data_IF_123854348779
#
_entry.id   IF_123854348779
#
_cell.length_a   1.000
_cell.length_b   1.000
_cell.length_c   1.000
_cell.angle_alpha   90.00
_cell.angle_beta   90.00
_cell.angle_gamma   90.00
#
_symmetry.space_group_name_H-M   'P 1'
#
loop_
_entity.id
_entity.type
_entity.pdbx_description
1 polymer ?
#
# COMPACT_ATOMS: atom_id res chain seq x y z
N UNK A 1 10.52 -6.31 3.74
CA UNK A 1 10.71 -4.74 3.84
C UNK A 1 10.71 -4.27 2.29
N UNK A 2 9.23 -3.60 1.87
CA UNK A 2 8.69 -3.16 0.64
C UNK A 2 8.30 -2.10 0.52
N UNK A 3 9.00 -1.00 1.79
CA UNK A 3 8.75 0.64 1.95
C UNK A 3 10.31 1.06 2.36
N UNK A 4 11.28 0.61 1.53
CA UNK A 4 12.53 0.98 2.03
C UNK A 4 12.91 1.77 0.41
N UNK A 5 13.67 2.59 0.26
CA UNK A 5 14.11 3.01 -0.74
C UNK A 5 15.36 3.12 -1.32
N UNK A 6 15.25 1.32 -1.54
CA UNK A 6 16.61 0.75 -1.96
C UNK A 6 17.29 1.08 -3.57
N UNK A 7 16.13 1.86 -4.27
CA UNK A 7 17.04 2.28 -5.51
C UNK A 7 17.80 3.40 -5.43
N UNK A 8 17.50 3.95 -4.36
CA UNK A 8 18.44 5.52 -3.90
C UNK A 8 18.27 6.86 -4.51
N UNK A 9 16.63 6.95 -4.78
CA UNK A 9 15.73 7.89 -5.82
C UNK A 9 15.74 8.93 -4.42
N UNK A 10 16.12 10.21 -5.06
CA UNK A 10 16.38 11.54 -4.44
C UNK A 10 16.05 12.65 -5.22
N UNK A 11 14.99 13.23 -4.71
CA UNK A 11 14.02 14.67 -5.20
C UNK A 11 13.41 15.30 -3.94
N UNK A 12 14.31 16.73 -4.33
CA UNK A 12 13.86 17.50 -2.70
C UNK A 12 12.69 18.18 -2.28
N UNK A 13 12.34 18.10 -4.08
CA UNK A 13 10.47 18.36 -4.01
C UNK A 13 9.77 17.95 -3.27
N UNK A 14 9.77 16.17 -3.85
CA UNK A 14 9.29 15.62 -3.43
C UNK A 14 9.20 15.25 -1.50
N UNK A 15 10.35 15.10 -1.66
CA UNK A 15 11.11 15.48 0.52
C UNK A 15 10.27 16.29 1.07
N UNK A 16 10.38 18.24 0.51
CA UNK A 16 9.14 19.14 1.08
C UNK A 16 7.78 19.08 0.88
N UNK A 17 6.97 18.18 0.04
CA UNK A 17 5.49 18.54 -0.05
C UNK A 17 5.66 16.79 0.89
N UNK A 18 6.18 15.95 1.29
CA UNK A 18 6.15 14.39 1.96
C UNK A 18 6.25 14.90 3.82
N UNK A 19 7.36 15.77 3.81
CA UNK A 19 7.24 16.42 5.00
C UNK A 19 6.27 17.82 5.36
N UNK A 20 5.29 18.49 4.34
CA UNK A 20 4.50 19.16 4.86
C UNK A 20 3.39 18.17 5.07
N UNK A 21 3.11 16.91 4.00
CA UNK A 21 2.02 16.56 4.17
C UNK A 21 1.62 15.76 5.78
N UNK A 22 2.90 15.52 6.12
CA UNK A 22 3.17 14.23 6.98
C UNK A 22 2.41 15.41 8.35
N UNK A 23 2.20 16.81 8.32
CA UNK A 23 2.34 17.84 9.40
C UNK A 23 0.84 18.37 9.21
N UNK A 24 0.35 18.23 8.05
CA UNK A 24 -1.10 19.08 7.78
C UNK A 24 -2.10 17.98 8.10
N UNK A 25 -3.11 18.79 9.78
CA UNK A 25 -4.24 18.67 9.61
C UNK A 25 -5.16 18.35 9.01
N UNK A 26 -5.49 19.46 7.97
CA UNK A 26 -6.35 19.73 7.01
C UNK A 26 -6.67 18.84 6.35
N UNK A 27 -7.55 17.66 5.86
CA UNK A 27 -7.75 16.93 5.07
C UNK A 27 -7.62 17.06 3.66
N UNK A 28 -8.12 17.88 3.15
CA UNK A 28 -8.02 18.37 1.90
C UNK A 28 -7.04 18.72 1.61
N UNK A 29 -6.27 19.75 2.30
CA UNK A 29 -4.40 20.00 2.16
C UNK A 29 -3.69 18.74 2.13
N UNK A 30 -3.68 17.94 3.04
CA UNK A 30 -2.79 16.63 2.97
C UNK A 30 -2.67 15.64 1.86
N UNK A 31 -4.26 15.52 1.39
CA UNK A 31 -4.61 14.65 0.17
C UNK A 31 -3.89 15.52 -1.17
N UNK A 32 -3.97 16.64 -1.19
CA UNK A 32 -3.53 17.82 -2.18
C UNK A 32 -1.86 17.79 -2.22
N UNK A 33 -1.30 17.97 -1.33
CA UNK A 33 0.33 17.21 -0.88
C UNK A 33 0.87 16.31 -1.17
N UNK A 34 0.29 14.96 -0.81
CA UNK A 34 0.12 13.44 -1.27
C UNK A 34 0.04 13.65 -2.39
N UNK A 35 -1.17 14.12 -3.48
CA UNK A 35 -1.19 13.79 -4.58
C UNK A 35 -0.37 14.71 -5.76
N UNK A 36 0.31 15.43 -4.99
CA UNK A 36 1.12 16.28 -6.18
C UNK A 36 2.49 15.47 -5.63
N UNK A 37 2.92 15.10 -4.98
CA UNK A 37 4.82 14.33 -4.62
C UNK A 37 4.11 12.79 -5.22
N UNK A 38 2.98 12.48 -5.46
CA UNK A 38 2.89 10.87 -6.37
C UNK A 38 3.01 11.04 -7.83
N UNK A 39 2.64 12.49 -7.95
CA UNK A 39 2.85 12.75 -9.46
C UNK A 39 3.93 13.21 -9.81
N UNK A 40 4.84 14.08 -9.19
CA UNK A 40 6.65 13.77 -9.62
C UNK A 40 7.14 12.34 -9.47
N UNK A 41 6.68 11.92 -8.75
CA UNK A 41 7.27 10.24 -8.28
C UNK A 41 6.85 9.99 -9.85
N UNK A 42 5.25 9.64 -10.07
CA UNK A 42 5.31 9.01 -11.34
C UNK A 42 5.88 9.93 -12.55
N UNK A 43 6.49 10.79 -12.63
CA UNK A 43 6.96 11.78 -13.72
C UNK A 43 8.26 11.07 -13.42
N UNK A 44 9.31 10.75 -12.46
CA UNK A 44 10.39 10.61 -12.80
C UNK A 44 10.36 9.11 -12.42
N UNK A 45 9.61 8.18 -12.73
CA UNK A 45 9.99 6.93 -13.23
C UNK A 45 10.56 5.99 -11.90
N UNK A 46 11.11 6.24 -10.54
CA UNK A 46 11.97 5.93 -9.84
C UNK A 46 11.59 4.04 -9.75
N UNK A 47 10.23 3.51 -9.91
CA UNK A 47 9.81 2.59 -9.95
C UNK A 47 8.81 2.05 -11.29
N UNK A 48 8.93 1.33 -12.10
CA UNK A 48 7.99 1.01 -13.05
C UNK A 48 7.18 -0.10 -12.49
N UNK A 49 5.76 0.44 -12.49
CA UNK A 49 4.95 -0.37 -12.14
C UNK A 49 4.12 -1.06 -13.23
N UNK A 50 4.45 -2.41 -13.15
CA UNK A 50 3.88 -2.98 -14.52
C UNK A 50 2.58 -3.89 -14.45
N UNK A 51 2.33 -4.13 -13.00
CA UNK A 51 1.09 -4.72 -12.33
C UNK A 51 0.57 -4.11 -10.64
N UNK A 52 -0.26 -4.43 -10.26
CA UNK A 52 -0.91 -4.39 -9.07
C UNK A 52 -0.70 -5.88 -8.72
N UNK A 53 -0.23 -6.21 -7.35
CA UNK A 53 -0.54 -7.16 -6.92
C UNK A 53 -1.67 -7.89 -6.43
N UNK A 54 -1.79 -9.02 -7.29
CA UNK A 54 -3.65 -9.39 -7.40
C UNK A 54 -3.50 -10.48 -5.99
N UNK A 55 -3.61 -10.03 -4.69
CA UNK A 55 -3.99 -11.79 -3.86
C UNK A 55 -5.02 -12.06 -3.98
N UNK A 56 -4.94 -13.34 -4.42
CA UNK A 56 -6.19 -14.32 -4.60
C UNK A 56 -5.78 -15.18 -3.58
N UNK A 57 -7.13 -15.40 -2.79
CA UNK A 57 -6.93 -16.48 -1.37
C UNK A 57 -8.27 -17.91 -2.14
N UNK A 58 -8.12 -18.53 -2.55
CA UNK A 58 -8.71 -20.03 -2.39
C UNK A 58 -8.55 -20.74 -1.05
N UNK A 59 -9.83 -21.04 -1.08
CA UNK A 59 -10.11 -22.03 0.37
C UNK A 59 -11.67 -22.44 -0.02
N UNK A 60 -11.73 -23.68 1.11
CA UNK A 60 -13.09 -24.98 0.96
C UNK A 60 -14.11 -23.81 1.77
N UNK A 61 -15.13 -23.26 0.70
CA UNK A 61 -16.40 -22.46 1.23
C UNK A 61 -17.15 -23.27 2.22
N UNK A 62 -17.36 -24.13 2.16
CA UNK A 62 -18.33 -25.09 3.37
C UNK A 62 -17.02 -25.53 4.04
N UNK A 63 -15.86 -25.64 4.24
CA UNK A 63 -15.09 -26.72 5.47
C UNK A 63 -14.03 -25.79 6.25
N UNK A 64 -13.90 -24.23 5.48
CA UNK A 64 -12.77 -23.24 6.13
C UNK A 64 -14.14 -21.92 6.53
N UNK A 65 -14.24 -21.39 7.67
CA UNK A 65 -13.89 -20.68 8.21
C UNK A 65 -13.25 -19.18 8.42
N UNK A 66 -13.92 -18.03 8.57
CA UNK A 66 -13.08 -16.76 8.58
C UNK A 66 -11.51 -16.86 7.70
N UNK A 67 -11.80 -17.61 6.43
CA UNK A 67 -10.16 -16.99 5.69
C UNK A 67 -9.87 -15.81 5.67
N UNK A 68 -9.14 -15.15 5.18
CA UNK A 68 -8.35 -13.72 5.05
C UNK A 68 -8.70 -13.61 3.62
N UNK A 69 -10.29 -12.42 3.43
CA UNK A 69 -10.54 -12.42 1.95
C UNK A 69 -10.82 -10.44 2.28
N UNK A 70 -9.53 -9.98 2.68
CA UNK A 70 -9.33 -8.53 2.55
C UNK A 70 -8.31 -8.37 2.00
N UNK A 71 -8.19 -7.29 1.00
CA UNK A 71 -6.62 -7.02 -0.04
C UNK A 71 -5.14 -7.53 0.07
N UNK A 72 -5.04 -8.24 1.87
CA UNK A 72 -3.72 -8.91 2.04
C UNK A 72 -3.71 -9.89 1.75
N UNK A 73 -4.86 -10.61 1.26
CA UNK A 73 -5.25 -11.94 1.37
C UNK A 73 -4.08 -12.59 2.53
N UNK A 74 -3.40 -13.75 2.09
CA UNK A 74 -2.22 -14.36 3.09
C UNK A 74 -1.28 -14.02 3.58
N UNK A 75 -1.10 -12.86 3.13
CA UNK A 75 -0.25 -11.74 4.46
C UNK A 75 -0.82 -11.47 5.65
N UNK A 76 -2.01 -11.45 5.21
CA UNK A 76 -2.89 -11.37 6.56
C UNK A 76 -2.71 -12.59 7.57
N UNK A 77 -2.93 -12.61 9.04
CA UNK A 77 -3.47 -13.52 9.95
C UNK A 77 -3.51 -14.31 9.46
N UNK A 78 -3.47 -15.85 10.03
CA UNK A 78 -4.34 -16.75 10.11
C UNK A 78 -4.84 -17.49 11.31
N UNK A 79 -4.56 -16.56 12.11
CA UNK A 79 -4.68 -16.77 13.92
C UNK A 79 -6.53 -17.13 14.12
N UNK A 80 -6.89 -16.37 13.44
CA UNK A 80 -8.87 -16.67 13.49
C UNK A 80 -9.67 -17.60 12.86
N UNK A 81 -8.55 -18.77 11.57
CA UNK A 81 -8.90 -19.14 10.68
C UNK A 81 -8.84 -20.81 11.16
N UNK A 82 -10.42 -21.14 10.87
CA UNK A 82 -10.65 -22.29 11.37
C UNK A 82 -11.70 -23.93 10.51
N UNK A 83 -11.40 -24.62 11.43
CA UNK A 83 -12.71 -25.69 10.00
C UNK A 83 -13.88 -25.79 10.68
N UNK A 84 -14.94 -26.00 10.18
CA UNK A 84 -16.12 -26.06 10.30
C UNK A 84 -16.18 -27.29 10.40
N UNK A 85 -17.32 -27.49 11.63
CA UNK A 85 -17.71 -29.10 11.79
C UNK A 85 -18.93 -29.60 10.80
#
# INVERSE_FOLDING_TARGET
>A
MIWSNTQRYCNEEVDALLAKAGQENDQGKRIAYYSEAQKLIAQDVPIYFTETLPYHTIYNHTKVGNPPNTIWGTCAPMDEVYLKN
#
